data_IF_799725516229
#
_entry.id   IF_799725516229
#
_cell.length_a   1.000
_cell.length_b   1.000
_cell.length_c   1.000
_cell.angle_alpha   90.00
_cell.angle_beta   90.00
_cell.angle_gamma   90.00
#
_symmetry.space_group_name_H-M   'P 1'
#
loop_
_entity.id
_entity.type
_entity.pdbx_description
1 polymer ?
#
# COMPACT_ATOMS: atom_id res chain seq x y z
N UNK A 1 -4.37 26.41 -11.74
CA UNK A 1 -3.92 27.27 -11.37
C UNK A 1 -5.48 28.17 -10.35
N UNK A 2 -5.63 27.39 -9.19
CA UNK A 2 -6.78 28.21 -8.15
C UNK A 2 -6.21 29.98 -8.38
N UNK A 3 -6.69 31.09 -8.63
CA UNK A 3 -6.17 32.12 -8.21
C UNK A 3 -7.11 32.93 -6.84
N UNK A 4 -6.44 32.85 -5.36
CA UNK A 4 -7.41 33.39 -4.42
C UNK A 4 -8.61 33.83 -4.72
N UNK A 5 -9.53 33.60 -3.80
CA UNK A 5 -10.93 34.18 -3.83
C UNK A 5 -11.02 35.61 -3.63
N UNK A 6 -9.80 35.96 -2.92
CA UNK A 6 -9.60 37.38 -2.42
C UNK A 6 -9.59 38.51 -3.50
N UNK A 7 -8.63 37.94 -4.49
CA UNK A 7 -7.91 38.69 -5.51
C UNK A 7 -8.90 39.07 -6.47
N UNK A 8 -10.07 38.15 -6.56
CA UNK A 8 -11.19 38.13 -7.72
C UNK A 8 -12.06 39.04 -6.91
N UNK A 9 -12.55 38.92 -5.47
CA UNK A 9 -13.10 40.56 -5.04
C UNK A 9 -12.74 41.56 -5.07
N UNK A 10 -11.43 41.54 -5.21
CA UNK A 10 -10.93 42.60 -4.89
C UNK A 10 -10.66 43.64 -6.58
N UNK A 11 -9.92 42.71 -7.29
CA UNK A 11 -10.32 43.00 -8.61
C UNK A 11 -11.90 43.72 -9.18
N UNK A 12 -12.88 42.94 -8.65
CA UNK A 12 -14.12 43.24 -8.88
C UNK A 12 -14.61 44.62 -8.47
N UNK A 13 -13.97 44.78 -6.81
CA UNK A 13 -14.20 45.78 -6.19
C UNK A 13 -13.85 47.29 -7.13
N UNK A 14 -12.48 47.20 -7.53
CA UNK A 14 -11.37 47.98 -8.77
C UNK A 14 -12.28 48.65 -9.71
N UNK A 15 -12.93 47.73 -10.29
CA UNK A 15 -13.05 47.86 -12.11
C UNK A 15 -14.88 48.68 -11.46
N UNK A 16 -15.45 48.34 -10.36
CA UNK A 16 -16.54 49.02 -10.43
C UNK A 16 -16.15 50.50 -9.94
N UNK A 17 -15.33 50.81 -8.87
CA UNK A 17 -14.69 51.82 -8.66
C UNK A 17 -14.13 52.80 -9.79
N UNK A 18 -13.28 52.12 -10.53
CA UNK A 18 -12.88 52.83 -11.90
C UNK A 18 -14.11 52.93 -12.65
N UNK A 19 -15.17 52.56 -12.80
CA UNK A 19 -16.48 52.62 -13.68
C UNK A 19 -17.15 53.79 -13.46
N UNK A 20 -17.25 54.05 -11.72
CA UNK A 20 -17.52 55.20 -11.24
C UNK A 20 -16.97 56.75 -11.42
N UNK A 21 -15.61 56.35 -11.01
CA UNK A 21 -14.61 57.70 -11.45
C UNK A 21 -14.61 57.68 -12.84
N UNK A 22 -14.14 57.18 -13.97
CA UNK A 22 -14.21 57.55 -14.86
C UNK A 22 -15.93 57.81 -15.95
N UNK A 23 -17.01 57.74 -14.70
CA UNK A 23 -18.27 58.54 -15.33
C UNK A 23 -18.89 60.00 -14.67
N UNK A 24 -17.62 60.15 -13.74
CA UNK A 24 -17.43 61.92 -13.09
C UNK A 24 -16.18 62.16 -13.97
N UNK A 25 -15.34 61.77 -14.36
CA UNK A 25 -14.24 62.44 -14.81
C UNK A 25 -13.83 61.55 -16.38
N UNK A 26 -14.13 61.25 -17.37
CA UNK A 26 -13.36 60.76 -18.03
C UNK A 26 -12.56 60.72 -18.93
N UNK A 27 -11.31 61.66 -18.01
CA UNK A 27 -9.84 61.72 -18.26
C UNK A 27 -9.27 60.83 -16.95
N UNK A 28 -10.06 60.58 -16.10
CA UNK A 28 -9.47 60.02 -14.57
C UNK A 28 -9.08 58.48 -14.87
N UNK A 29 -7.31 57.78 -14.73
CA UNK A 29 -6.84 57.17 -14.96
C UNK A 29 -6.46 56.14 -13.46
N UNK A 30 -7.61 55.50 -12.83
CA UNK A 30 -7.78 55.09 -11.31
C UNK A 30 -6.45 54.13 -11.39
N UNK A 31 -5.86 53.59 -12.25
CA UNK A 31 -4.67 52.56 -12.29
C UNK A 31 -3.30 53.05 -11.97
N UNK A 32 -3.13 54.61 -12.73
CA UNK A 32 -2.15 55.01 -12.65
C UNK A 32 -1.73 55.79 -11.12
N UNK A 33 -3.03 56.18 -9.99
CA UNK A 33 -3.22 56.38 -8.74
C UNK A 33 -2.61 55.02 -7.38
N UNK A 34 -3.36 53.91 -8.39
CA UNK A 34 -3.09 52.78 -7.15
C UNK A 34 -1.95 51.59 -7.68
N UNK A 35 -1.33 51.69 -8.87
CA UNK A 35 -0.21 51.46 -9.12
C UNK A 35 1.14 51.30 -8.01
N UNK A 36 1.39 52.89 -7.95
CA UNK A 36 2.71 53.03 -6.54
C UNK A 36 1.97 52.24 -5.45
N UNK A 37 0.80 52.38 -4.76
CA UNK A 37 0.39 51.77 -3.27
C UNK A 37 0.82 49.80 -3.76
N UNK A 38 0.43 49.56 -4.97
CA UNK A 38 0.83 48.01 -4.91
C UNK A 38 2.24 47.48 -5.13
N UNK A 39 2.92 48.69 -5.63
CA UNK A 39 4.52 48.28 -5.43
C UNK A 39 4.80 48.10 -4.43
N UNK A 40 4.44 49.56 -3.43
CA UNK A 40 4.83 49.80 -2.13
C UNK A 40 4.69 48.35 -1.10
N UNK A 41 3.48 47.96 -0.98
CA UNK A 41 2.90 46.69 -0.34
C UNK A 41 3.86 45.50 -1.22
N UNK A 42 3.90 45.22 -2.11
CA UNK A 42 4.94 44.16 -3.12
C UNK A 42 6.47 44.42 -2.60
N UNK A 43 6.63 45.67 -2.22
CA UNK A 43 8.10 45.94 -1.87
C UNK A 43 8.33 45.66 -0.23
N UNK A 44 7.43 45.88 0.28
CA UNK A 44 7.62 45.95 1.88
C UNK A 44 7.38 43.65 2.04
N UNK A 45 6.60 43.01 1.60
CA UNK A 45 5.87 42.13 1.62
C UNK A 45 7.08 41.02 1.22
N UNK A 46 7.99 41.72 0.13
CA UNK A 46 8.77 41.03 -0.69
C UNK A 46 10.27 40.93 0.10
N UNK A 47 10.51 41.72 0.75
CA UNK A 47 11.47 42.04 2.10
C UNK A 47 10.77 40.97 3.38
N UNK A 48 9.88 40.72 3.58
CA UNK A 48 9.95 39.76 4.50
C UNK A 48 9.99 38.57 4.16
N UNK A 49 9.46 38.11 3.00
CA UNK A 49 9.05 36.32 2.44
C UNK A 49 10.61 36.17 1.76
N UNK A 50 11.36 36.98 1.50
CA UNK A 50 12.96 36.39 1.05
C UNK A 50 13.26 35.34 2.04
N UNK A 51 13.29 35.37 3.37
CA UNK A 51 13.59 35.11 4.69
C UNK A 51 12.48 33.52 4.81
N UNK A 52 11.33 33.56 4.39
CA UNK A 52 10.24 32.43 4.38
C UNK A 52 10.67 31.64 2.83
N UNK A 53 11.12 32.07 1.84
CA UNK A 53 11.73 31.29 0.79
C UNK A 53 12.89 30.76 1.51
N UNK A 54 13.59 31.15 1.76
CA UNK A 54 14.87 30.48 1.90
C UNK A 54 14.46 29.68 3.28
N UNK A 55 14.20 29.40 3.85
CA UNK A 55 13.71 27.95 5.10
C UNK A 55 12.68 27.23 4.38
N UNK A 56 11.79 27.57 3.61
CA UNK A 56 10.76 26.47 2.79
C UNK A 56 11.84 25.64 1.71
N UNK A 57 13.46 26.26 1.00
CA UNK A 57 14.11 25.87 0.50
C UNK A 57 14.84 24.82 1.16
N UNK A 58 14.85 25.29 2.18
CA UNK A 58 15.86 24.53 3.53
C UNK A 58 15.33 23.20 3.59
N UNK A 59 13.96 23.64 3.83
CA UNK A 59 13.11 22.32 4.55
C UNK A 59 13.17 21.46 3.31
N UNK A 60 12.77 21.65 1.83
CA UNK A 60 13.21 20.91 0.84
C UNK A 60 13.93 19.89 0.24
N UNK A 61 15.14 21.00 1.20
CA UNK A 61 16.49 20.44 0.47
C UNK A 61 16.86 19.42 1.65
N UNK A 62 16.57 19.92 2.97
CA UNK A 62 16.28 18.46 4.18
C UNK A 62 15.55 16.90 3.70
N UNK A 63 14.36 17.68 3.50
CA UNK A 63 13.83 16.56 2.83
C UNK A 63 14.14 15.77 1.72
N UNK A 64 14.98 15.79 0.76
CA UNK A 64 15.49 15.78 -0.35
C UNK A 64 16.93 14.94 0.27
N UNK A 65 17.71 15.18 1.32
CA UNK A 65 19.20 14.63 1.57
C UNK A 65 18.69 13.62 2.54
N UNK A 66 17.07 13.59 3.38
CA UNK A 66 16.74 12.28 4.53
C UNK A 66 16.08 11.29 3.33
N UNK A 67 15.67 11.58 2.08
CA UNK A 67 15.09 10.97 1.51
C UNK A 67 16.17 9.12 1.00
N UNK A 68 17.10 9.68 1.02
CA UNK A 68 18.23 8.40 0.16
C UNK A 68 18.58 7.73 1.36
N UNK A 69 18.56 8.01 2.53
CA UNK A 69 18.89 7.48 3.79
C UNK A 69 18.12 6.27 4.16
N UNK A 70 16.27 6.57 4.07
CA UNK A 70 15.51 5.86 3.92
C UNK A 70 15.58 4.86 2.83
N UNK A 71 15.87 5.37 1.43
CA UNK A 71 15.66 4.35 0.04
C UNK A 71 16.95 3.37 0.55
N UNK A 72 18.01 3.84 1.21
CA UNK A 72 19.30 2.73 1.36
C UNK A 72 19.07 1.78 2.10
N UNK A 73 17.90 1.91 3.42
CA UNK A 73 18.03 0.79 4.88
C UNK A 73 16.73 0.14 4.22
N UNK A 74 16.05 0.66 3.00
CA UNK A 74 14.61 -0.54 2.61
C UNK A 74 16.00 -1.64 1.40
N UNK A 75 16.93 -0.38 0.49
CA UNK A 75 17.45 -1.64 -0.49
C UNK A 75 18.46 -2.39 -0.06
N UNK A 76 19.00 -2.23 1.38
CA UNK A 76 19.88 -2.54 1.89
C UNK A 76 18.87 -4.13 2.78
N UNK A 77 17.87 -3.71 3.28
CA UNK A 77 16.58 -4.50 3.69
C UNK A 77 16.37 -5.66 2.28
N UNK A 78 16.65 -5.27 1.15
CA UNK A 78 16.13 -6.19 0.04
C UNK A 78 17.18 -7.16 -0.29
N UNK A 79 18.30 -6.48 -0.41
CA UNK A 79 19.98 -6.79 -0.39
C UNK A 79 20.35 -8.15 0.67
N UNK A 80 19.85 -7.92 2.11
CA UNK A 80 19.92 -9.21 2.68
C UNK A 80 18.81 -10.19 2.74
N UNK A 81 17.67 -10.44 1.93
CA UNK A 81 17.08 -10.97 1.99
C UNK A 81 16.30 -11.31 3.09
N UNK A 82 15.98 -10.23 4.26
CA UNK A 82 15.39 -10.00 4.86
C UNK A 82 14.09 -8.93 4.51
N UNK A 83 14.00 -9.21 3.85
CA UNK A 83 12.55 -8.70 3.01
C UNK A 83 11.63 -9.76 3.59
N UNK A 84 11.67 -10.17 4.87
CA UNK A 84 9.88 -10.74 5.51
C UNK A 84 8.63 -9.89 5.28
N UNK A 85 8.44 -10.35 3.99
CA UNK A 85 7.09 -9.89 3.47
C UNK A 85 6.50 -10.86 4.37
N UNK A 86 5.94 -10.43 5.24
CA UNK A 86 4.50 -10.97 6.03
C UNK A 86 3.70 -11.09 4.80
N UNK A 87 3.62 -11.72 3.91
CA UNK A 87 2.70 -12.12 2.62
C UNK A 87 1.63 -13.13 3.29
N UNK A 88 0.65 -12.65 4.26
CA UNK A 88 -0.07 -13.95 5.32
C UNK A 88 -0.71 -14.90 4.15
N UNK A 89 -0.75 -14.50 2.44
CA UNK A 89 -1.45 -15.29 1.45
C UNK A 89 -0.41 -16.23 1.43
N UNK A 90 1.06 -16.29 1.10
CA UNK A 90 2.30 -17.13 0.97
C UNK A 90 1.79 -18.68 1.96
N UNK A 91 1.85 -17.53 3.15
CA UNK A 91 2.38 -19.08 4.16
C UNK A 91 0.66 -19.62 4.23
N UNK A 92 -0.30 -19.24 4.31
CA UNK A 92 -1.64 -19.58 4.19
C UNK A 92 -2.32 -20.55 2.96
N UNK A 93 -0.75 -20.06 1.70
CA UNK A 93 -1.42 -20.97 0.44
C UNK A 93 -0.62 -22.61 0.60
N UNK A 94 0.69 -21.84 1.50
CA UNK A 94 1.96 -23.40 1.93
C UNK A 94 1.31 -24.42 2.71
N UNK A 95 0.22 -23.88 3.49
CA UNK A 95 -0.16 -24.64 4.53
C UNK A 95 -1.42 -25.30 3.92
N UNK A 96 -1.96 -24.92 3.15
CA UNK A 96 -3.34 -25.55 2.11
C UNK A 96 -3.00 -27.11 1.53
N UNK A 97 -1.78 -26.59 0.81
CA UNK A 97 -0.98 -27.09 0.14
C UNK A 97 -0.61 -28.19 1.01
N UNK A 98 0.36 -28.44 1.86
CA UNK A 98 0.31 -29.37 3.11
C UNK A 98 -0.39 -30.48 3.56
N UNK A 99 -1.93 -29.56 3.54
CA UNK A 99 -2.99 -30.01 4.11
C UNK A 99 -3.48 -31.38 2.92
N UNK A 100 -3.32 -30.74 1.80
CA UNK A 100 -3.58 -31.44 0.56
C UNK A 100 -2.95 -32.62 0.80
N UNK A 101 -1.60 -32.48 0.07
CA UNK A 101 -0.62 -33.87 0.58
C UNK A 101 -0.59 -34.39 1.15
N UNK A 102 -1.17 -34.13 2.46
CA UNK A 102 -1.01 -34.41 3.57
C UNK A 102 -2.22 -35.98 3.83
N UNK A 103 -3.49 -35.41 3.33
CA UNK A 103 -4.94 -35.56 3.02
C UNK A 103 -4.59 -36.85 1.97
N UNK A 104 -4.00 -36.47 0.57
CA UNK A 104 -4.18 -37.29 -0.36
C UNK A 104 -2.99 -38.50 -0.51
N UNK A 105 -2.10 -38.50 0.44
CA UNK A 105 -1.19 -39.42 1.19
C UNK A 105 -1.99 -40.52 1.66
N UNK A 106 -3.13 -40.17 2.43
CA UNK A 106 -3.33 -40.56 3.64
C UNK A 106 -4.79 -41.61 3.36
N UNK A 107 -5.45 -40.86 1.91
CA UNK A 107 -6.01 -41.79 1.32
C UNK A 107 -5.51 -42.61 -0.03
N UNK A 108 -4.63 -42.68 0.06
CA UNK A 108 -4.12 -43.38 -1.28
C UNK A 108 -3.05 -44.77 -0.34
N UNK A 109 -2.99 -44.49 0.79
CA UNK A 109 -2.27 -45.33 1.64
C UNK A 109 -3.46 -46.69 2.40
N UNK A 110 -4.50 -46.08 2.56
CA UNK A 110 -5.84 -46.56 2.95
C UNK A 110 -6.44 -47.09 2.09
N UNK A 111 -6.70 -47.20 0.77
CA UNK A 111 -7.23 -47.56 -0.50
C UNK A 111 -6.23 -48.70 -0.94
N UNK A 112 -5.16 -48.48 -0.89
CA UNK A 112 -3.88 -49.63 -0.83
C UNK A 112 -3.97 -50.92 0.46
N UNK A 113 -3.84 -50.25 1.17
CA UNK A 113 -4.36 -51.47 2.56
C UNK A 113 -5.68 -52.19 2.53
N UNK A 114 -6.67 -51.43 1.86
CA UNK A 114 -7.84 -52.12 2.03
C UNK A 114 -8.08 -53.30 0.81
N UNK A 115 -7.55 -52.51 -0.27
CA UNK A 115 -7.23 -53.43 -1.65
C UNK A 115 -6.38 -54.30 -1.34
N UNK A 116 -5.60 -54.40 -0.95
CA UNK A 116 -4.49 -55.51 -0.41
C UNK A 116 -5.31 -56.62 0.27
N UNK A 117 -5.71 -56.04 1.35
CA UNK A 117 -6.80 -56.70 2.62
C UNK A 117 -7.89 -57.70 2.65
N UNK A 118 -8.11 -57.48 1.23
CA UNK A 118 -9.62 -57.91 0.94
C UNK A 118 -8.88 -59.00 -0.48
N UNK A 119 -7.87 -58.23 -1.16
CA UNK A 119 -7.40 -59.70 -2.17
C UNK A 119 -6.66 -60.59 -1.29
N UNK A 120 -6.03 -60.73 0.05
CA UNK A 120 -5.57 -61.58 0.36
C UNK A 120 -6.82 -62.54 1.45
N UNK A 121 -7.98 -61.91 1.29
CA UNK A 121 -9.51 -62.51 2.14
C UNK A 121 -9.95 -63.75 1.18
N UNK A 122 -9.41 -62.92 0.11
CA UNK A 122 -10.13 -63.65 -1.57
C UNK A 122 -9.42 -64.87 -1.54
N UNK A 123 -7.88 -64.80 -1.22
CA UNK A 123 -6.64 -65.77 -1.31
C UNK A 123 -6.94 -67.13 0.05
N UNK A 124 -8.13 -67.45 0.99
CA UNK A 124 -8.18 -68.03 2.03
C UNK A 124 -7.14 -68.12 3.18
N UNK A 125 -6.35 -67.19 3.13
CA UNK A 125 -5.06 -66.93 4.45
C UNK A 125 -5.98 -66.00 4.99
N UNK A 126 -6.09 -66.63 6.25
CA UNK A 126 -7.11 -65.90 7.20
C UNK A 126 -6.17 -65.30 8.39
N UNK A 127 -5.39 -65.93 8.72
CA UNK A 127 -4.03 -65.76 9.79
C UNK A 127 -3.31 -63.95 9.03
N UNK A 128 -2.93 -64.08 7.95
CA UNK A 128 -1.87 -62.92 7.39
C UNK A 128 -3.43 -61.57 7.20
N UNK A 129 -4.39 -61.95 6.78
CA UNK A 129 -5.87 -61.26 6.14
C UNK A 129 -6.03 -60.66 7.56
N UNK A 130 -6.23 -61.11 9.07
CA UNK A 130 -6.51 -60.55 10.03
C UNK A 130 -5.49 -58.93 10.72
N UNK A 131 -4.11 -59.52 10.00
CA UNK A 131 -2.88 -58.73 10.71
C UNK A 131 -3.11 -57.52 9.37
N UNK A 132 -3.21 -57.67 8.53
CA UNK A 132 -3.16 -56.73 7.18
C UNK A 132 -4.73 -56.25 7.52
N UNK A 133 -5.90 -56.17 8.18
CA UNK A 133 -6.74 -55.52 8.37
C UNK A 133 -6.53 -54.94 9.51
N UNK A 134 -6.41 -55.23 10.27
CA UNK A 134 -5.92 -54.56 11.92
C UNK A 134 -4.60 -53.50 11.19
N UNK A 135 -3.44 -53.48 10.85
CA UNK A 135 -2.82 -52.66 9.42
C UNK A 135 -3.43 -51.43 9.06
N UNK A 136 -4.50 -52.21 8.34
CA UNK A 136 -5.83 -51.03 7.83
C UNK A 136 -6.68 -50.08 8.20
N UNK A 137 -6.95 -50.43 10.08
CA UNK A 137 -7.84 -50.06 10.82
C UNK A 137 -6.86 -48.82 11.43
N UNK A 138 -5.26 -49.56 11.80
CA UNK A 138 -4.33 -48.92 12.25
C UNK A 138 -4.10 -47.25 11.57
N UNK A 139 -4.47 -47.80 10.52
CA UNK A 139 -3.87 -46.47 9.28
C UNK A 139 -5.00 -45.58 9.47
N UNK A 140 -6.44 -46.28 9.08
CA UNK A 140 -7.19 -45.71 8.74
C UNK A 140 -7.55 -44.29 10.46
N UNK A 141 -7.05 -45.25 11.14
CA UNK A 141 -7.33 -44.36 12.64
C UNK A 141 -6.23 -43.47 12.99
N UNK A 142 -4.50 -43.60 12.49
CA UNK A 142 -4.07 -42.68 12.73
C UNK A 142 -4.38 -41.61 11.06
N UNK A 143 -4.96 -41.98 10.52
CA UNK A 143 -5.38 -40.65 9.06
C UNK A 143 -6.66 -40.15 9.74
N UNK A 144 -7.32 -40.57 10.95
CA UNK A 144 -8.46 -39.57 11.38
C UNK A 144 -7.45 -38.66 12.59
N UNK A 145 -6.98 -39.51 12.77
CA UNK A 145 -6.15 -38.45 14.17
C UNK A 145 -5.43 -37.65 14.04
N UNK A 146 -4.75 -37.77 12.95
CA UNK A 146 -3.54 -36.36 12.44
C UNK A 146 -4.28 -35.18 11.53
N UNK A 147 -5.72 -35.45 11.51
CA UNK A 147 -6.83 -34.10 11.75
C UNK A 147 -6.58 -32.85 13.15
#
# INVERSE_FOLDING_TARGET
FQVPQDLILLGRAMAILSGMCTGLDPQFNLWESVAPFAQKLIAEEAVSDWRFWLDELGELARALLTMPRRLDSVLGTMERGELAVQVPQLVERVDRLERAIRRAATTVIFAALLTAGVQLYLADHVLPASILLAAAALALAWAIFSR
#
